data_IF_200565976261
#
_entry.id   IF_200565976261
#
_cell.length_a   1.000
_cell.length_b   1.000
_cell.length_c   1.000
_cell.angle_alpha   90.00
_cell.angle_beta   90.00
_cell.angle_gamma   90.00
#
_symmetry.space_group_name_H-M   'P 1'
#
loop_
_entity.id
_entity.type
_entity.pdbx_description
1 polymer ?
#
# COMPACT_ATOMS: atom_id res chain seq x y z
N UNK A 1 -8.44 4.51 -3.04
CA UNK A 1 -7.14 3.83 -3.89
C UNK A 1 -6.65 4.73 -5.06
N UNK A 2 -7.48 4.59 -5.28
CA UNK A 2 -7.51 5.82 -7.16
C UNK A 2 -7.18 7.07 -6.60
N UNK A 3 -7.26 7.64 -5.22
CA UNK A 3 -6.69 8.70 -4.88
C UNK A 3 -5.75 8.91 -4.90
N UNK A 4 -5.14 8.07 -3.68
CA UNK A 4 -4.00 7.49 -3.26
C UNK A 4 -3.01 7.24 -4.26
N UNK A 5 -3.26 6.47 -5.78
CA UNK A 5 -2.96 6.64 -6.66
C UNK A 5 -2.15 7.74 -7.56
N UNK A 6 -3.36 8.63 -7.41
CA UNK A 6 -3.57 10.25 -8.17
C UNK A 6 -2.61 11.42 -7.44
N UNK A 7 -2.03 10.71 -5.83
CA UNK A 7 -0.98 11.23 -4.90
C UNK A 7 0.11 10.94 -4.92
N UNK A 8 0.29 10.01 -5.33
CA UNK A 8 1.29 9.10 -5.98
C UNK A 8 2.20 9.75 -6.99
N UNK A 9 1.29 9.73 -8.11
CA UNK A 9 1.39 9.93 -9.23
C UNK A 9 1.96 11.36 -9.28
N UNK A 10 1.41 12.45 -8.31
CA UNK A 10 1.70 13.93 -8.39
C UNK A 10 3.19 13.57 -7.58
N UNK A 11 3.49 13.64 -6.57
CA UNK A 11 4.61 13.52 -5.73
C UNK A 11 5.76 12.57 -6.56
N UNK A 12 5.50 11.99 -7.41
CA UNK A 12 6.59 11.14 -8.37
C UNK A 12 6.60 12.11 -9.55
N UNK A 13 5.63 13.32 -9.85
CA UNK A 13 5.76 14.12 -11.33
C UNK A 13 6.89 14.54 -11.40
N UNK A 14 7.53 14.05 -12.71
CA UNK A 14 9.38 14.92 -12.76
C UNK A 14 10.52 14.34 -12.48
N UNK A 15 10.12 13.84 -11.60
CA UNK A 15 11.33 12.91 -10.41
C UNK A 15 11.82 11.57 -11.64
N UNK A 16 11.35 11.53 -12.46
CA UNK A 16 12.05 10.65 -13.69
C UNK A 16 11.62 8.86 -12.76
N UNK A 17 10.75 8.61 -12.12
CA UNK A 17 10.20 7.84 -11.81
C UNK A 17 8.96 7.17 -12.32
N UNK A 18 8.80 6.02 -13.05
CA UNK A 18 7.78 5.35 -13.71
C UNK A 18 6.62 4.80 -12.41
N UNK A 19 5.40 4.88 -12.71
CA UNK A 19 4.24 4.75 -11.56
C UNK A 19 3.38 3.90 -12.93
N UNK A 20 3.34 2.35 -12.59
CA UNK A 20 2.97 1.78 -13.38
C UNK A 20 1.23 1.54 -12.04
N UNK A 21 0.24 1.24 -12.58
CA UNK A 21 -1.09 1.38 -12.25
C UNK A 21 -1.52 0.10 -12.78
N UNK A 22 -1.42 -0.95 -11.80
CA UNK A 22 -1.87 -2.34 -12.21
C UNK A 22 -3.37 -2.45 -11.40
N UNK A 23 -3.98 -3.79 -12.05
CA UNK A 23 -5.49 -4.13 -11.06
C UNK A 23 -4.90 -5.47 -10.67
N UNK A 24 -5.30 -5.98 -9.36
CA UNK A 24 -5.01 -7.51 -8.41
C UNK A 24 -6.98 -7.99 -8.47
N UNK A 25 -6.83 -8.87 -8.57
CA UNK A 25 -7.88 -9.36 -7.84
C UNK A 25 -7.56 -9.94 -6.87
N UNK A 26 -8.39 -9.49 -5.29
CA UNK A 26 -8.65 -9.76 -3.83
C UNK A 26 -9.87 -11.03 -3.90
N UNK A 27 -9.26 -12.20 -3.33
CA UNK A 27 -10.15 -13.03 -3.04
C UNK A 27 -10.09 -12.89 -1.71
N UNK A 28 -11.24 -12.09 -0.94
CA UNK A 28 -11.20 -11.99 0.74
C UNK A 28 -12.26 -12.83 1.43
N UNK A 29 -12.16 -13.58 2.04
CA UNK A 29 -12.53 -14.20 3.09
C UNK A 29 -13.39 -13.81 4.53
N UNK A 30 -12.74 -12.38 4.74
CA UNK A 30 -13.35 -11.93 5.80
C UNK A 30 -14.76 -11.17 5.53
N UNK A 31 -15.19 -11.36 4.04
CA UNK A 31 -16.81 -10.98 4.51
C UNK A 31 -17.89 -12.34 4.17
N UNK A 32 -17.19 -13.65 4.55
CA UNK A 32 -17.82 -14.97 4.16
C UNK A 32 -19.00 -14.64 5.14
N UNK A 33 -18.79 -14.10 6.47
CA UNK A 33 -20.04 -13.70 7.79
C UNK A 33 -20.65 -13.17 7.10
N UNK A 34 -20.69 -12.30 6.62
CA UNK A 34 -21.95 -10.88 6.24
C UNK A 34 -22.72 -11.23 4.81
N UNK A 35 -22.11 -12.48 4.18
CA UNK A 35 -23.28 -12.13 2.57
C UNK A 35 -23.32 -14.09 2.89
N UNK A 36 -24.68 -14.24 3.59
CA UNK A 36 -25.37 -15.80 3.64
C UNK A 36 -25.49 -16.28 2.60
N UNK A 37 -24.95 -15.70 1.32
CA UNK A 37 -25.34 -16.48 -0.03
C UNK A 37 -24.24 -16.26 -1.25
N UNK A 38 -23.42 -15.56 -0.71
CA UNK A 38 -22.06 -15.27 -1.79
C UNK A 38 -21.21 -16.35 -1.23
N UNK A 39 -20.89 -16.92 -2.28
CA UNK A 39 -18.90 -17.96 -2.15
C UNK A 39 -17.80 -16.39 -2.12
N UNK A 40 -16.58 -16.63 -1.59
CA UNK A 40 -15.55 -15.65 -1.69
C UNK A 40 -16.00 -14.44 -2.98
N UNK A 41 -16.17 -13.56 -2.25
CA UNK A 41 -16.30 -12.52 -3.06
C UNK A 41 -14.87 -11.61 -3.73
N UNK A 42 -15.24 -11.82 -5.16
CA UNK A 42 -13.75 -11.24 -5.99
C UNK A 42 -14.24 -10.13 -6.39
N UNK A 43 -13.37 -8.96 -5.67
CA UNK A 43 -12.85 -7.60 -5.99
C UNK A 43 -11.30 -7.33 -7.23
N UNK A 44 -11.53 -6.15 -8.03
CA UNK A 44 -10.71 -6.08 -8.49
C UNK A 44 -10.19 -4.48 -7.74
N UNK A 45 -9.01 -4.61 -7.27
CA UNK A 45 -8.71 -3.83 -6.41
C UNK A 45 -7.28 -3.36 -7.27
N UNK A 46 -7.13 -1.87 -7.84
CA UNK A 46 -6.43 -0.87 -8.38
C UNK A 46 -4.65 -1.27 -7.14
N UNK A 47 -4.02 -1.70 -7.45
CA UNK A 47 -2.33 -1.63 -7.35
C UNK A 47 -1.36 -0.90 -8.42
N UNK A 48 -0.58 0.18 -7.34
CA UNK A 48 0.52 0.75 -7.55
C UNK A 48 1.77 0.24 -7.81
N UNK A 49 2.33 0.10 -9.01
CA UNK A 49 3.92 -0.34 -8.98
C UNK A 49 5.13 0.88 -9.32
N UNK A 50 5.96 0.98 -8.55
CA UNK A 50 6.79 1.90 -8.92
C UNK A 50 8.09 1.57 -9.07
N UNK A 51 8.67 1.64 -10.58
CA UNK A 51 9.97 1.57 -10.73
C UNK A 51 10.87 2.48 -10.72
N UNK A 52 12.36 2.15 -10.05
CA UNK A 52 13.27 3.15 -10.55
C UNK A 52 14.51 2.13 -10.52
N UNK A 53 15.42 1.83 -11.84
CA UNK A 53 16.38 1.15 -12.01
C UNK A 53 16.41 -0.19 -11.38
N UNK A 54 16.76 -0.93 -10.18
CA UNK A 54 16.81 -2.29 -9.87
C UNK A 54 15.91 -2.77 -8.92
N UNK A 55 15.61 -1.41 -8.55
CA UNK A 55 14.66 -1.14 -7.30
C UNK A 55 13.05 -1.18 -7.23
N UNK A 56 12.11 -2.10 -7.38
CA UNK A 56 10.82 -1.35 -7.48
C UNK A 56 10.18 -1.65 -6.12
N UNK A 57 8.94 -0.80 -6.12
CA UNK A 57 7.78 -0.38 -4.66
C UNK A 57 6.22 -0.80 -5.38
N UNK A 58 5.85 -1.68 -4.56
CA UNK A 58 4.76 -1.86 -4.88
C UNK A 58 3.35 -1.84 -3.59
N UNK A 59 2.55 -0.61 -4.36
CA UNK A 59 1.79 -0.80 -3.21
C UNK A 59 0.12 -1.74 -3.83
N UNK A 60 -0.10 -2.77 -2.76
CA UNK A 60 -0.96 -4.04 -3.06
C UNK A 60 -2.16 -4.07 -2.21
N UNK A 61 -2.94 -3.66 -2.29
CA UNK A 61 -4.75 -3.91 -0.96
C UNK A 61 -4.13 -5.18 -0.34
N UNK A 62 -3.87 -5.51 0.60
CA UNK A 62 -3.88 -6.62 1.32
C UNK A 62 -5.62 -7.31 1.71
N UNK A 63 -6.10 -6.66 2.53
CA UNK A 63 -7.34 -6.83 3.05
C UNK A 63 -8.45 -5.40 2.75
N UNK A 64 -9.86 -5.41 2.10
CA UNK A 64 -10.63 -4.66 2.61
C UNK A 64 -11.16 -4.50 4.26
N UNK A 65 -11.06 -4.92 4.53
CA UNK A 65 -11.65 -4.65 5.97
C UNK A 65 -10.57 -6.15 7.36
N UNK A 66 -9.89 -5.21 7.98
CA UNK A 66 -9.02 -5.82 9.18
C UNK A 66 -9.65 -5.85 10.57
N UNK A 67 -9.67 -6.35 11.48
CA UNK A 67 -9.95 -5.67 13.13
C UNK A 67 -10.42 -4.58 13.35
N UNK A 68 -11.46 -4.26 12.58
CA UNK A 68 -12.05 -3.15 12.48
C UNK A 68 -11.69 -2.09 12.12
N UNK A 69 -10.49 -2.31 11.01
CA UNK A 69 -10.00 -1.07 10.11
C UNK A 69 -10.26 -1.10 8.77
N UNK A 70 -10.97 -0.45 7.98
CA UNK A 70 -11.23 0.02 6.10
C UNK A 70 -9.88 0.13 5.47
N UNK A 71 -9.89 -0.30 4.88
CA UNK A 71 -9.02 -0.77 3.55
C UNK A 71 -7.60 -0.55 3.71
N UNK A 72 -7.04 -2.21 4.38
CA UNK A 72 -5.64 -2.35 4.59
C UNK A 72 -5.00 -2.80 3.02
N UNK A 73 -3.75 -1.79 2.80
CA UNK A 73 -3.15 -1.96 2.21
C UNK A 73 -1.66 -2.12 2.30
N UNK A 74 -1.02 -2.97 1.71
CA UNK A 74 0.55 -3.29 1.83
C UNK A 74 1.91 -2.79 0.66
N UNK A 75 2.43 -1.68 1.27
CA UNK A 75 4.06 -1.30 0.39
C UNK A 75 4.77 -2.40 0.82
N UNK A 76 5.31 -2.92 -0.20
CA UNK A 76 6.07 -3.93 -0.54
C UNK A 76 7.44 -3.31 -1.16
N UNK A 77 8.36 -3.46 -0.63
CA UNK A 77 9.46 -2.70 -1.36
C UNK A 77 10.62 -4.06 -1.52
N UNK A 78 10.80 -4.00 -2.74
CA UNK A 78 12.05 -4.89 -2.99
C UNK A 78 13.13 -3.91 -4.34
N UNK A 79 14.23 -4.23 -3.60
CA UNK A 79 15.27 -3.93 -3.86
C UNK A 79 16.38 -4.87 -3.53
N UNK A 80 17.06 -5.19 -4.14
CA UNK A 80 18.09 -6.34 -4.12
C UNK A 80 19.95 -5.86 -3.32
N UNK A 81 20.07 -4.56 -2.78
CA UNK A 81 20.67 -4.19 -2.34
C UNK A 81 20.12 -4.21 -0.83
N UNK A 82 19.19 -4.37 -0.55
CA UNK A 82 18.75 -4.03 0.39
C UNK A 82 19.25 -5.98 1.26
N UNK A 83 19.83 -5.86 2.74
CA UNK A 83 20.16 -6.93 3.58
C UNK A 83 18.82 -7.90 3.46
N UNK A 84 17.57 -7.40 3.80
CA UNK A 84 16.48 -8.00 3.62
C UNK A 84 15.24 -7.68 2.60
N UNK A 85 15.76 -8.81 1.66
CA UNK A 85 14.94 -8.56 0.02
C UNK A 85 13.66 -8.00 -0.37
N UNK A 86 13.05 -8.16 1.04
CA UNK A 86 11.79 -7.66 0.79
C UNK A 86 11.15 -7.13 2.40
N UNK A 87 11.04 -5.10 2.20
CA UNK A 87 9.70 -4.97 3.63
C UNK A 87 8.49 -5.02 2.84
N UNK A 88 7.69 -4.46 4.10
CA UNK A 88 5.93 -4.68 4.39
C UNK A 88 5.90 -3.95 4.99
N UNK A 89 4.99 -3.15 4.68
CA UNK A 89 4.68 -2.19 5.37
C UNK A 89 3.08 -1.81 5.34
N UNK A 90 2.27 -1.98 6.63
CA UNK A 90 0.80 -2.17 6.45
C UNK A 90 0.07 -0.83 6.29
N UNK A 91 -0.96 0.03 5.95
CA UNK A 91 -1.85 0.66 5.62
C UNK A 91 -3.02 0.61 5.84
N UNK A 92 -3.76 1.49 6.55
CA UNK A 92 -4.99 1.67 6.56
C UNK A 92 -5.81 3.11 6.81
N UNK A 93 -6.71 2.93 6.05
CA UNK A 93 -7.86 3.71 5.97
C UNK A 93 -8.32 4.54 7.05
N UNK A 94 -8.12 6.00 7.01
CA UNK A 94 -9.12 7.02 7.87
C UNK A 94 -10.24 7.21 7.52
N UNK A 95 -10.99 7.81 8.63
CA UNK A 95 -12.62 8.67 8.64
C UNK A 95 -12.27 9.71 7.42
N UNK A 96 -11.06 10.17 7.51
CA UNK A 96 -10.88 11.51 6.87
C UNK A 96 -10.25 12.02 5.65
N UNK A 97 -10.37 10.51 4.62
CA UNK A 97 -9.90 10.18 3.77
C UNK A 97 -8.19 10.54 3.70
N UNK A 98 -7.38 10.12 4.76
CA UNK A 98 -6.32 9.90 4.80
C UNK A 98 -5.96 8.10 4.86
N UNK A 99 -4.35 8.08 4.76
CA UNK A 99 -3.89 6.82 4.85
C UNK A 99 -2.91 6.70 6.03
N UNK A 100 -3.36 5.98 7.10
CA UNK A 100 -2.03 5.57 8.34
C UNK A 100 -1.42 4.50 7.96
N UNK A 101 -0.20 5.01 8.31
CA UNK A 101 0.80 3.79 8.66
C UNK A 101 0.56 2.90 10.05
N UNK A 102 0.53 1.35 9.57
CA UNK A 102 0.45 0.42 10.65
C UNK A 102 1.49 -0.56 10.26
N UNK A 103 2.77 -0.03 10.97
CA UNK A 103 4.15 -0.90 10.92
C UNK A 103 4.48 -1.28 12.76
N UNK A 104 4.07 -2.25 12.73
CA UNK A 104 4.20 -3.42 14.29
C UNK A 104 6.43 -3.26 14.60
N UNK A 105 6.82 -3.66 13.31
CA UNK A 105 8.48 -3.36 13.07
C UNK A 105 9.36 -1.83 13.13
N UNK A 106 8.32 -0.79 13.14
CA UNK A 106 8.53 0.26 12.84
C UNK A 106 7.50 1.53 13.86
N UNK A 107 7.57 1.05 15.14
CA UNK A 107 6.45 1.75 16.17
C UNK A 107 6.66 3.78 16.08
N UNK A 108 7.60 4.11 15.69
CA UNK A 108 7.93 5.80 15.13
C UNK A 108 6.99 6.52 14.55
N UNK A 109 7.12 4.93 13.38
CA UNK A 109 5.95 5.08 11.69
C UNK A 109 4.56 4.73 12.32
N UNK A 110 4.24 4.22 13.27
CA UNK A 110 2.96 3.74 13.86
C UNK A 110 2.10 4.90 13.92
N UNK A 111 0.68 5.07 13.20
CA UNK A 111 -0.23 5.97 13.67
C UNK A 111 -0.03 7.41 12.78
N UNK A 112 1.31 7.57 11.95
CA UNK A 112 1.84 8.66 11.40
C UNK A 112 1.05 8.50 9.59
N UNK A 113 0.23 9.78 9.75
CA UNK A 113 -0.39 9.80 7.91
C UNK A 113 0.92 9.77 7.24
N UNK A 114 0.43 9.17 6.05
CA UNK A 114 1.12 8.88 4.57
C UNK A 114 1.08 10.48 4.05
N UNK A 115 2.09 11.52 4.38
CA UNK A 115 2.35 12.76 3.33
C UNK A 115 3.34 11.62 2.74
N UNK A 116 3.82 13.29 1.30
CA UNK A 116 4.75 13.27 0.75
C UNK A 116 6.02 12.56 1.70
N UNK A 117 6.36 14.03 1.86
CA UNK A 117 7.48 13.86 3.11
C UNK A 117 7.90 12.25 3.74
N UNK A 118 6.76 12.21 4.37
CA UNK A 118 6.98 10.56 5.14
C UNK A 118 6.97 9.44 4.25
N UNK A 119 6.30 9.28 3.06
CA UNK A 119 6.90 8.31 1.68
C UNK A 119 7.92 8.10 1.07
N UNK A 120 8.82 9.50 1.11
CA UNK A 120 10.00 9.75 0.54
C UNK A 120 10.78 9.21 1.33
N UNK A 121 10.56 9.50 2.72
CA UNK A 121 11.50 9.20 3.97
C UNK A 121 11.48 7.34 4.17
N UNK A 122 10.43 7.39 3.63
CA UNK A 122 9.95 5.29 4.07
C UNK A 122 11.19 5.18 2.95
N UNK A 123 11.12 5.54 1.49
CA UNK A 123 11.78 5.22 0.56
C UNK A 123 13.38 5.67 0.64
N UNK A 124 13.75 6.59 1.24
CA UNK A 124 15.43 6.97 1.23
C UNK A 124 15.92 6.58 2.32
N UNK A 125 15.14 5.74 2.91
CA UNK A 125 15.73 5.11 4.38
C UNK A 125 16.25 4.13 3.95
N UNK A 126 15.88 3.36 2.28
CA UNK A 126 16.48 2.29 2.03
C UNK A 126 17.17 2.24 0.92
N UNK A 127 17.74 3.60 0.16
CA UNK A 127 18.99 3.91 0.27
C UNK A 127 20.02 3.68 0.43
#
# INVERSE_FOLDING_TARGET
>A
MDELAQQICQWLDGSGIDVINGTKHLSDLSTVGACLNSGASRYDIRTISIQHDNKSVSIAPAQLYASGRKGCITLTIDSPDLKHARQYFYLHMTTEDGWLIDDNAQPELNGVLLTEEVFFKIIERLA
#
